data_IF_920452362511
#
_entry.id   IF_920452362511
#
_cell.length_a   1.000
_cell.length_b   1.000
_cell.length_c   1.000
_cell.angle_alpha   90.00
_cell.angle_beta   90.00
_cell.angle_gamma   90.00
#
_symmetry.space_group_name_H-M   'P 1'
#
loop_
_entity.id
_entity.type
_entity.pdbx_description
1 polymer ?
#
# COMPACT_ATOMS: atom_id res chain seq x y z
N UNK A 1 27.93 3.25 -3.20
CA UNK A 1 26.97 4.33 -3.64
C UNK A 1 26.54 3.89 -5.34
N UNK A 2 25.98 3.54 -5.66
CA UNK A 2 25.29 3.14 -6.46
C UNK A 2 23.48 3.04 -6.49
N UNK A 3 22.46 4.03 -6.11
CA UNK A 3 21.09 3.64 -6.32
C UNK A 3 20.65 5.26 -6.82
N UNK A 4 21.00 6.11 -7.25
CA UNK A 4 20.16 7.02 -7.70
C UNK A 4 20.36 7.44 -9.46
N UNK A 5 20.40 6.29 -10.42
CA UNK A 5 20.70 6.14 -11.74
C UNK A 5 19.22 5.47 -11.62
N UNK A 6 18.06 5.51 -10.91
CA UNK A 6 16.71 5.04 -11.66
C UNK A 6 15.71 5.96 -11.28
N UNK A 7 16.05 6.82 -10.52
CA UNK A 7 14.71 7.52 -10.23
C UNK A 7 15.09 8.64 -11.74
N UNK A 8 15.27 8.33 -12.65
CA UNK A 8 15.59 8.67 -14.09
C UNK A 8 14.08 9.62 -14.40
N UNK A 9 13.68 10.75 -14.14
CA UNK A 9 12.82 12.01 -14.12
C UNK A 9 12.09 11.51 -15.46
N UNK A 10 11.02 11.41 -14.98
CA UNK A 10 9.36 10.67 -14.88
C UNK A 10 8.81 11.55 -15.75
N UNK A 11 8.88 13.18 -15.76
CA UNK A 11 8.65 13.80 -16.43
C UNK A 11 9.38 14.17 -17.79
N UNK A 12 10.68 14.07 -17.78
CA UNK A 12 11.07 13.80 -19.43
C UNK A 12 10.73 12.35 -20.14
N UNK A 13 10.70 11.68 -19.44
CA UNK A 13 9.87 10.41 -20.22
C UNK A 13 8.47 11.03 -20.57
N UNK A 14 7.57 11.97 -19.49
CA UNK A 14 5.99 11.89 -20.17
C UNK A 14 6.14 12.77 -21.15
N UNK A 15 7.32 14.09 -21.38
CA UNK A 15 7.58 14.72 -22.38
C UNK A 15 8.07 13.94 -23.79
N UNK A 16 9.16 12.77 -23.21
CA UNK A 16 9.41 11.70 -24.40
C UNK A 16 8.52 11.05 -25.18
N UNK A 17 7.28 10.53 -24.50
CA UNK A 17 6.25 9.97 -25.28
C UNK A 17 5.42 10.92 -25.26
N UNK A 18 4.91 11.96 -24.87
CA UNK A 18 3.80 13.05 -25.43
C UNK A 18 4.41 13.42 -27.20
N UNK A 19 5.63 13.23 -27.46
CA UNK A 19 6.66 13.65 -28.49
C UNK A 19 6.74 12.87 -29.38
N UNK A 20 7.00 11.67 -28.99
CA UNK A 20 6.77 10.50 -29.88
C UNK A 20 5.36 10.23 -30.34
N UNK A 21 4.20 10.26 -29.27
CA UNK A 21 2.97 10.34 -29.73
C UNK A 21 2.51 11.25 -30.95
N UNK A 22 2.81 12.47 -31.24
CA UNK A 22 2.97 13.30 -32.16
C UNK A 22 3.39 12.67 -33.42
N UNK A 23 4.07 11.49 -33.81
CA UNK A 23 4.62 11.10 -34.79
C UNK A 23 3.80 9.78 -35.08
N UNK A 24 2.75 9.45 -34.22
CA UNK A 24 2.09 8.20 -34.64
C UNK A 24 2.92 6.81 -34.51
N UNK A 25 2.43 5.87 -35.40
CA UNK A 25 3.31 4.61 -35.52
C UNK A 25 4.72 4.72 -36.71
N UNK A 26 4.72 6.01 -36.98
CA UNK A 26 5.29 5.82 -37.88
C UNK A 26 7.68 6.32 -37.46
N UNK A 27 8.10 5.34 -37.01
CA UNK A 27 9.18 5.69 -36.38
C UNK A 27 10.05 6.60 -37.34
N UNK A 28 9.93 6.40 -38.48
CA UNK A 28 10.72 7.09 -39.46
C UNK A 28 10.78 8.28 -39.72
N UNK A 29 9.73 9.01 -39.43
CA UNK A 29 9.32 10.48 -39.50
C UNK A 29 10.36 11.34 -38.18
N UNK A 30 10.20 10.41 -37.24
CA UNK A 30 11.07 11.10 -36.08
C UNK A 30 12.68 10.96 -36.41
N UNK A 31 13.22 10.46 -37.73
CA UNK A 31 14.14 10.73 -37.77
C UNK A 31 14.63 11.89 -38.68
N UNK A 32 13.77 12.61 -38.73
CA UNK A 32 13.85 13.82 -40.14
C UNK A 32 13.82 15.22 -39.13
N UNK A 33 14.91 15.65 -38.36
CA UNK A 33 15.45 16.56 -37.26
C UNK A 33 14.66 18.10 -37.84
N UNK A 34 13.91 18.33 -38.77
CA UNK A 34 13.22 19.71 -39.32
C UNK A 34 11.54 19.50 -39.00
N UNK A 35 11.48 17.85 -39.01
CA UNK A 35 10.33 17.93 -38.62
C UNK A 35 9.75 17.47 -36.51
N UNK A 36 10.97 17.14 -36.31
CA UNK A 36 11.30 17.00 -34.67
C UNK A 36 11.66 18.32 -33.69
N UNK A 37 12.16 19.28 -34.80
CA UNK A 37 12.08 20.36 -34.32
C UNK A 37 10.54 21.46 -34.28
N UNK A 38 10.36 21.02 -35.42
CA UNK A 38 8.20 21.59 -35.77
C UNK A 38 7.72 21.51 -34.34
N UNK A 39 7.43 19.53 -33.92
CA UNK A 39 6.92 19.12 -32.91
C UNK A 39 7.30 19.64 -31.24
N UNK A 40 8.67 19.50 -31.78
CA UNK A 40 9.12 20.44 -30.14
C UNK A 40 8.54 21.82 -29.95
N UNK A 41 8.76 22.17 -31.27
CA UNK A 41 8.71 24.05 -31.28
C UNK A 41 6.67 24.06 -30.70
N UNK A 42 5.97 23.20 -31.54
CA UNK A 42 4.80 22.98 -31.22
C UNK A 42 4.32 23.18 -29.66
N UNK A 43 4.85 21.95 -29.53
CA UNK A 43 5.20 21.45 -28.09
C UNK A 43 4.60 22.75 -26.78
N UNK A 44 5.91 23.08 -26.73
CA UNK A 44 6.54 24.36 -26.22
C UNK A 44 6.00 25.73 -26.41
N UNK A 45 4.78 26.14 -27.69
CA UNK A 45 4.42 26.96 -27.68
C UNK A 45 2.70 26.89 -27.72
N UNK A 46 2.20 25.50 -27.27
CA UNK A 46 0.82 25.23 -27.20
C UNK A 46 0.36 25.05 -25.80
N UNK A 47 -0.72 25.51 -25.41
CA UNK A 47 -1.27 25.33 -23.93
C UNK A 47 -1.22 24.06 -23.27
N UNK A 48 -0.92 24.06 -22.27
CA UNK A 48 -1.02 22.50 -21.39
C UNK A 48 -1.80 22.59 -20.42
N UNK A 49 -2.66 21.08 -20.46
CA UNK A 49 -3.58 20.84 -19.32
C UNK A 49 -3.19 21.30 -18.20
N UNK A 50 -1.62 20.82 -17.96
CA UNK A 50 -0.87 21.10 -16.26
C UNK A 50 -1.21 22.30 -15.90
N UNK A 51 -1.06 23.52 -17.29
CA UNK A 51 -1.81 24.67 -16.48
C UNK A 51 -3.27 25.14 -16.36
N UNK A 52 -4.24 24.40 -16.60
CA UNK A 52 -5.75 23.90 -17.19
C UNK A 52 -5.97 24.99 -18.37
N UNK A 53 -5.31 24.68 -19.57
CA UNK A 53 -5.07 24.88 -21.13
C UNK A 53 -5.61 26.81 -20.73
N UNK A 54 -4.48 27.27 -20.18
CA UNK A 54 -4.14 28.91 -19.98
C UNK A 54 -2.59 29.63 -20.19
N UNK A 55 -1.76 28.67 -20.30
CA UNK A 55 -0.43 29.04 -20.50
C UNK A 55 0.71 27.80 -20.98
N UNK A 56 1.30 28.39 -21.78
CA UNK A 56 2.45 27.08 -22.61
C UNK A 56 3.45 27.08 -21.69
N UNK A 57 4.41 26.26 -22.14
CA UNK A 57 5.68 25.95 -21.44
C UNK A 57 6.68 27.18 -21.58
N UNK A 58 6.89 27.97 -22.60
CA UNK A 58 7.44 29.03 -22.84
C UNK A 58 7.36 30.02 -21.82
N UNK A 59 5.34 30.50 -22.38
CA UNK A 59 5.71 31.20 -21.11
C UNK A 59 5.69 31.40 -19.80
N UNK A 60 5.65 29.89 -19.20
CA UNK A 60 6.04 29.86 -17.59
C UNK A 60 7.23 30.31 -17.79
N UNK A 61 8.30 29.30 -18.46
CA UNK A 61 9.54 29.48 -18.42
C UNK A 61 9.94 30.77 -18.79
N UNK A 62 9.56 31.41 -19.67
CA UNK A 62 9.66 33.18 -19.35
C UNK A 62 9.38 34.02 -18.46
N UNK A 63 8.44 33.50 -17.65
CA UNK A 63 8.01 34.45 -16.40
C UNK A 63 8.13 33.75 -15.08
N UNK A 64 8.94 34.04 -14.35
CA UNK A 64 8.87 33.81 -13.02
C UNK A 64 7.63 33.59 -12.00
N UNK A 65 7.01 34.62 -12.34
CA UNK A 65 5.95 34.79 -11.28
C UNK A 65 4.76 33.88 -11.90
N UNK A 66 4.39 33.24 -13.12
CA UNK A 66 3.64 32.45 -13.66
C UNK A 66 4.03 30.72 -13.39
N UNK A 67 5.19 30.96 -12.98
CA UNK A 67 5.83 29.57 -12.51
C UNK A 67 5.68 29.42 -10.55
N UNK A 68 5.51 30.70 -10.55
CA UNK A 68 5.20 30.68 -9.00
C UNK A 68 4.12 30.62 -8.24
N UNK A 69 3.05 31.08 -9.21
CA UNK A 69 1.69 30.88 -9.07
C UNK A 69 1.33 29.47 -9.53
N UNK A 70 2.08 28.34 -10.23
CA UNK A 70 1.54 27.32 -10.49
C UNK A 70 2.10 26.48 -9.36
N UNK A 71 3.64 26.89 -8.63
CA UNK A 71 4.36 25.55 -7.70
C UNK A 71 3.15 25.78 -6.12
N UNK A 72 2.39 27.34 -6.45
CA UNK A 72 1.66 27.71 -5.02
C UNK A 72 0.35 26.55 -5.56
N UNK A 73 0.10 26.66 -6.48
CA UNK A 73 -1.61 26.36 -6.91
C UNK A 73 -0.94 24.65 -6.79
N UNK A 74 -0.24 23.43 -7.31
CA UNK A 74 0.40 22.56 -7.25
C UNK A 74 0.56 22.11 -5.72
N UNK A 75 1.06 22.76 -4.49
CA UNK A 75 1.46 22.80 -3.65
C UNK A 75 0.10 22.72 -2.53
N UNK A 76 -0.81 23.50 -3.01
CA UNK A 76 -2.11 24.04 -2.51
C UNK A 76 -3.18 22.24 -3.32
N UNK A 77 -2.85 21.78 -3.74
CA UNK A 77 -3.79 20.82 -4.59
C UNK A 77 -2.91 19.28 -3.70
N UNK A 78 -1.69 19.66 -3.75
CA UNK A 78 -0.99 18.36 -2.36
C UNK A 78 -1.78 18.16 -1.24
N UNK A 79 -1.82 19.67 -0.34
CA UNK A 79 -2.03 20.01 0.38
C UNK A 79 -3.54 19.40 0.72
N UNK A 80 -4.40 19.46 0.12
CA UNK A 80 -5.73 19.52 -0.06
C UNK A 80 -6.13 18.02 0.12
N UNK A 81 -4.86 16.93 -0.66
CA UNK A 81 -5.01 15.57 -1.10
C UNK A 81 -4.63 14.91 0.26
N UNK A 82 -3.76 15.76 1.01
CA UNK A 82 -3.09 14.86 2.26
C UNK A 82 -4.39 15.25 3.45
N UNK A 83 -4.73 16.10 3.61
CA UNK A 83 -5.79 16.74 4.39
C UNK A 83 -7.23 15.92 4.05
N UNK A 84 -7.29 15.64 3.08
CA UNK A 84 -8.30 14.27 2.79
C UNK A 84 -7.95 12.58 2.99
N UNK A 85 -6.79 12.47 2.79
CA UNK A 85 -6.16 10.85 3.53
C UNK A 85 -6.49 11.17 4.70
N UNK A 86 -5.92 12.01 5.63
CA UNK A 86 -6.02 12.33 7.43
C UNK A 86 -7.77 11.97 7.44
N UNK A 87 -8.63 12.68 6.51
CA UNK A 87 -9.74 12.50 6.88
C UNK A 87 -10.30 11.32 6.04
N UNK A 88 -9.86 10.39 5.72
CA UNK A 88 -10.47 8.95 5.57
C UNK A 88 -9.71 8.10 6.14
N UNK A 89 -9.27 8.70 6.72
CA UNK A 89 -7.96 7.74 7.95
C UNK A 89 -7.04 6.56 7.13
N UNK A 90 -6.92 7.56 5.90
CA UNK A 90 -5.88 6.65 5.10
C UNK A 90 -4.31 6.89 5.73
N UNK A 91 -3.68 5.76 5.89
CA UNK A 91 -2.31 5.69 6.65
C UNK A 91 -2.12 5.25 8.46
N UNK A 92 -3.70 5.33 8.74
CA UNK A 92 -3.64 5.44 10.42
C UNK A 92 -2.91 3.92 10.64
N UNK A 93 -2.27 3.19 10.07
CA UNK A 93 -1.83 2.13 10.91
C UNK A 93 -0.61 2.06 11.38
N UNK A 94 -0.70 1.69 12.78
CA UNK A 94 0.53 1.87 13.30
C UNK A 94 1.79 0.66 13.44
N UNK A 95 2.63 0.22 13.65
CA UNK A 95 3.39 -0.83 13.42
C UNK A 95 3.08 -1.93 14.95
N UNK A 96 2.70 -2.76 14.34
CA UNK A 96 2.20 -4.03 15.29
C UNK A 96 0.54 -4.44 14.98
N UNK A 97 0.24 -2.91 14.31
CA UNK A 97 -1.23 -3.34 14.04
C UNK A 97 -1.32 -4.63 13.02
N UNK A 98 -2.39 -5.23 13.61
CA UNK A 98 -2.91 -6.40 12.93
C UNK A 98 -3.96 -6.18 11.55
N UNK A 99 -3.42 -6.74 10.96
CA UNK A 99 -4.42 -6.24 9.23
C UNK A 99 -4.64 -7.61 8.37
N UNK A 100 -5.83 -7.47 7.96
CA UNK A 100 -5.59 -8.83 6.91
C UNK A 100 -5.92 -8.02 5.51
N UNK A 101 -5.09 -8.68 4.79
CA UNK A 101 -4.38 -8.69 3.42
C UNK A 101 -5.04 -9.42 2.36
N UNK A 102 -5.09 -8.77 1.47
CA UNK A 102 -5.34 -9.70 -0.22
C UNK A 102 -4.13 -9.55 -0.98
N UNK A 103 -3.72 -11.31 -0.37
CA UNK A 103 -2.67 -11.65 -0.99
C UNK A 103 -2.84 -12.62 -2.71
N UNK A 104 -2.69 -11.98 -3.89
CA UNK A 104 -2.60 -12.29 -4.79
C UNK A 104 -1.51 -13.83 -5.64
N UNK A 105 -2.13 -15.40 -5.41
CA UNK A 105 -1.27 -15.85 -5.17
C UNK A 105 -1.51 -16.72 -6.45
N UNK A 106 -1.56 -15.93 -7.76
CA UNK A 106 -1.89 -15.81 -9.56
C UNK A 106 -0.39 -16.20 -9.56
N UNK A 107 0.71 -15.22 -9.14
CA UNK A 107 2.22 -15.71 -9.78
C UNK A 107 2.80 -16.54 -8.86
N UNK A 108 2.31 -17.55 -8.21
CA UNK A 108 3.01 -18.43 -7.09
C UNK A 108 2.76 -20.04 -7.38
N UNK A 109 3.46 -20.80 -6.91
CA UNK A 109 2.48 -22.45 -7.83
C UNK A 109 1.10 -22.59 -7.58
N UNK A 110 0.65 -22.08 -6.15
CA UNK A 110 -1.06 -22.07 -5.89
C UNK A 110 -1.98 -21.16 -6.75
N UNK A 111 -1.52 -20.48 -8.14
CA UNK A 111 -2.52 -20.08 -8.88
C UNK A 111 -3.22 -20.49 -9.34
N UNK A 112 -3.93 -21.70 -9.20
CA UNK A 112 -4.86 -22.14 -9.70
C UNK A 112 -6.09 -21.96 -8.84
N UNK A 113 -5.96 -21.87 -7.76
CA UNK A 113 -7.47 -21.67 -7.02
C UNK A 113 -7.58 -20.00 -7.48
N UNK A 114 -8.73 -19.64 -8.08
CA UNK A 114 -9.26 -18.88 -8.94
C UNK A 114 -10.56 -18.33 -7.06
N UNK A 115 -9.80 -17.05 -7.01
CA UNK A 115 -10.56 -16.25 -6.07
C UNK A 115 -11.14 -14.19 -6.09
N UNK A 116 -12.38 -14.41 -5.89
CA UNK A 116 -12.44 -12.92 -6.11
C UNK A 116 -11.56 -12.43 -4.49
N UNK A 117 -11.36 -11.30 -4.86
CA UNK A 117 -10.74 -10.37 -3.81
C UNK A 117 -11.12 -10.72 -2.23
N UNK A 118 -10.14 -11.70 -1.67
CA UNK A 118 -10.58 -12.11 -0.30
C UNK A 118 -9.72 -11.99 0.53
N UNK A 119 -9.94 -11.61 1.78
CA UNK A 119 -8.70 -10.78 2.49
C UNK A 119 -8.62 -12.17 3.25
N UNK A 120 -7.32 -13.10 2.76
CA UNK A 120 -6.81 -14.42 2.65
C UNK A 120 -5.68 -14.74 3.95
N UNK A 121 -5.22 -13.96 3.90
CA UNK A 121 -4.19 -14.09 5.23
C UNK A 121 -4.32 -12.33 6.17
N UNK A 122 -3.53 -12.82 7.46
CA UNK A 122 -3.39 -12.17 8.35
C UNK A 122 -1.93 -11.73 8.65
N UNK A 123 -1.56 -10.63 9.08
CA UNK A 123 -0.24 -10.06 8.52
C UNK A 123 -0.12 -8.64 9.85
N UNK A 124 0.75 -8.88 10.56
CA UNK A 124 1.12 -7.62 11.32
C UNK A 124 2.18 -7.01 10.55
N UNK A 125 1.59 -5.26 10.49
CA UNK A 125 1.75 -4.56 10.00
C UNK A 125 2.87 -3.32 10.32
N UNK A 126 4.30 -3.35 9.34
CA UNK A 126 5.28 -2.99 9.70
C UNK A 126 5.71 -1.30 9.50
N UNK A 127 5.76 -1.13 8.21
CA UNK A 127 5.77 0.37 7.51
C UNK A 127 5.05 0.72 6.21
N UNK A 128 5.08 1.87 6.27
CA UNK A 128 4.76 2.29 4.66
C UNK A 128 5.93 2.06 3.86
N UNK A 129 5.93 1.97 2.56
CA UNK A 129 6.71 2.14 1.84
C UNK A 129 6.05 2.42 0.46
N UNK A 130 6.74 3.86 -0.17
CA UNK A 130 6.10 4.22 -1.34
C UNK A 130 4.54 4.42 -1.58
N UNK A 131 3.53 4.12 -0.36
CA UNK A 131 2.37 4.09 -0.58
C UNK A 131 1.42 2.81 -0.17
N UNK A 132 2.43 1.49 -0.53
CA UNK A 132 2.15 0.56 -0.09
C UNK A 132 2.28 0.34 1.04
N UNK A 133 1.72 -0.76 1.61
CA UNK A 133 1.80 -1.32 3.37
C UNK A 133 2.74 -2.44 3.26
N UNK A 134 3.55 -2.52 4.06
CA UNK A 134 4.75 -3.43 3.94
C UNK A 134 4.09 -3.96 5.28
N UNK A 135 4.44 -5.78 5.46
CA UNK A 135 3.77 -6.26 6.82
C UNK A 135 4.23 -7.87 6.23
N UNK A 136 4.11 -8.18 7.96
CA UNK A 136 5.19 -9.51 8.23
C UNK A 136 3.70 -10.94 8.33
N UNK A 137 3.74 -11.79 7.36
CA UNK A 137 2.49 -12.71 7.45
C UNK A 137 2.76 -13.61 8.81
N UNK A 138 1.33 -13.60 9.50
CA UNK A 138 1.96 -14.16 11.09
C UNK A 138 1.99 -16.07 10.83
N UNK A 139 1.10 -16.21 9.70
CA UNK A 139 1.96 -17.89 9.36
C UNK A 139 2.55 -17.85 7.69
N UNK A 140 3.76 -17.37 7.95
CA UNK A 140 4.64 -17.32 6.65
C UNK A 140 4.45 -18.74 5.85
N UNK A 141 4.41 -18.44 4.45
CA UNK A 141 4.79 -19.12 3.42
C UNK A 141 6.33 -20.05 3.17
N UNK A 142 6.52 -20.99 3.29
CA UNK A 142 8.31 -21.34 2.79
C UNK A 142 9.03 -20.94 2.60
N UNK A 143 8.97 -19.39 1.89
CA UNK A 143 9.61 -18.91 1.02
C UNK A 143 9.08 -17.41 1.40
N UNK A 144 8.08 -17.18 1.95
CA UNK A 144 7.34 -15.58 1.90
C UNK A 144 7.08 -15.40 3.21
N UNK A 145 7.62 -14.62 3.66
CA UNK A 145 7.84 -13.51 5.52
C UNK A 145 6.88 -12.39 5.34
N UNK A 146 7.98 -11.66 4.42
CA UNK A 146 7.32 -10.01 4.36
C UNK A 146 7.06 -10.10 3.11
N UNK A 147 5.78 -8.95 2.87
CA UNK A 147 5.11 -8.56 1.82
C UNK A 147 4.63 -7.25 1.71
N UNK A 148 4.92 -6.67 0.38
CA UNK A 148 4.25 -5.54 -0.06
C UNK A 148 3.09 -5.35 -0.64
N UNK A 149 1.90 -4.61 0.10
CA UNK A 149 1.20 -5.08 -0.80
C UNK A 149 0.22 -3.16 -0.53
N UNK A 150 -0.61 -3.01 -2.06
CA UNK A 150 -1.13 -1.88 -1.72
C UNK A 150 -2.06 -1.36 -0.24
N UNK A 151 -2.21 -0.70 -0.52
CA UNK A 151 -2.95 0.15 1.32
C UNK A 151 -4.45 -0.26 0.74
N UNK A 152 -4.88 -0.60 0.12
CA UNK A 152 -6.20 -0.41 -0.51
C UNK A 152 -6.80 -2.00 -0.27
N UNK A 153 -5.69 -3.13 -0.21
CA UNK A 153 -5.50 -4.57 0.00
C UNK A 153 -5.51 -4.63 1.45
N UNK A 154 -5.78 -3.78 1.86
CA UNK A 154 -4.92 -4.06 3.68
C UNK A 154 -6.67 -3.38 4.19
N UNK A 155 -7.37 -4.74 5.45
CA UNK A 155 -8.14 -3.91 6.29
C UNK A 155 -7.70 -4.35 7.84
N UNK A 156 -7.53 -2.98 8.54
CA UNK A 156 -7.17 -2.72 9.90
C UNK A 156 -8.28 -4.08 11.08
N UNK A 157 -7.65 -4.68 11.52
CA UNK A 157 -8.73 -5.87 12.71
C UNK A 157 -8.36 -5.69 14.06
N UNK A 158 -6.91 -5.72 14.65
CA UNK A 158 -6.91 -5.08 15.91
C UNK A 158 -5.63 -4.35 15.69
N UNK A 159 -5.29 -3.71 17.16
CA UNK A 159 -4.16 -2.59 17.28
C UNK A 159 -2.97 -3.97 18.03
N UNK A 160 -3.38 -4.89 18.41
CA UNK A 160 -2.56 -6.34 18.90
C UNK A 160 -2.83 -7.58 18.75
N UNK A 161 -2.37 -8.28 18.58
CA UNK A 161 -2.92 -10.17 18.58
C UNK A 161 -3.49 -10.43 19.97
N UNK A 162 -3.29 -9.36 21.29
CA UNK A 162 -4.14 -9.95 22.00
C UNK A 162 -5.73 -9.15 21.87
N UNK A 163 -5.60 -8.27 21.26
CA UNK A 163 -7.32 -7.12 20.97
C UNK A 163 -7.70 -8.26 19.95
N UNK A 164 -7.20 -9.31 19.23
CA UNK A 164 -7.99 -9.74 18.00
C UNK A 164 -8.79 -10.92 18.43
N UNK A 165 -10.09 -10.50 17.43
CA UNK A 165 -11.17 -10.96 18.21
C UNK A 165 -11.33 -12.71 17.69
N UNK A 166 -11.84 -13.95 18.36
CA UNK A 166 -11.63 -15.29 18.76
C UNK A 166 -11.95 -15.82 16.73
N UNK A 167 -12.79 -15.28 16.09
CA UNK A 167 -13.00 -15.68 14.95
C UNK A 167 -12.04 -15.75 14.25
N UNK A 168 -11.48 -14.39 14.10
CA UNK A 168 -10.27 -13.95 13.21
C UNK A 168 -8.89 -15.28 13.74
N UNK A 169 -8.79 -15.73 14.69
CA UNK A 169 -7.67 -16.39 15.39
C UNK A 169 -8.33 -18.30 14.69
N UNK A 170 -9.48 -18.32 14.46
CA UNK A 170 -10.20 -19.40 14.44
C UNK A 170 -10.37 -19.86 12.50
N UNK A 171 -10.47 -18.66 11.92
CA UNK A 171 -10.47 -18.78 10.23
C UNK A 171 -8.80 -18.99 9.77
N UNK A 172 -8.20 -18.16 10.29
CA UNK A 172 -6.71 -18.02 9.88
C UNK A 172 -5.90 -19.45 10.67
N UNK A 173 -6.42 -19.95 11.71
CA UNK A 173 -6.00 -21.04 12.09
C UNK A 173 -4.42 -20.77 13.08
N UNK A 174 -5.13 -19.99 13.50
CA UNK A 174 -3.69 -19.22 14.43
C UNK A 174 -3.61 -19.77 16.19
N UNK A 175 -2.20 -20.93 16.03
CA UNK A 175 -2.27 -21.55 17.27
C UNK A 175 -3.00 -20.66 18.96
N UNK A 176 -4.09 -20.90 18.60
CA UNK A 176 -4.89 -20.55 20.12
C UNK A 176 -4.02 -21.67 20.92
N UNK A 177 -3.43 -21.44 21.70
CA UNK A 177 -2.98 -22.37 22.98
C UNK A 177 -3.94 -22.64 23.91
N UNK A 178 -4.64 -23.97 24.29
CA UNK A 178 -6.16 -23.97 24.84
C UNK A 178 -5.85 -22.75 25.96
N UNK A 179 -7.21 -21.76 25.89
CA UNK A 179 -8.02 -20.28 26.36
C UNK A 179 -7.06 -20.74 28.51
N UNK A 180 -6.38 -20.18 28.69
CA UNK A 180 -6.03 -20.46 30.39
C UNK A 180 -7.07 -20.59 31.24
N UNK A 181 -7.26 -21.52 31.77
CA UNK A 181 -8.16 -22.21 32.75
C UNK A 181 -8.17 -21.18 34.04
N UNK A 182 -7.06 -21.05 34.38
CA UNK A 182 -6.46 -20.42 35.58
C UNK A 182 -5.98 -18.89 35.40
N UNK A 183 -5.92 -17.92 36.26
CA UNK A 183 -5.15 -17.30 36.04
C UNK A 183 -3.53 -17.07 37.05
N UNK A 184 -3.90 -17.55 37.74
CA UNK A 184 -2.85 -18.17 38.91
C UNK A 184 -2.81 -19.06 39.30
N UNK A 185 -1.38 -19.42 39.66
CA UNK A 185 -1.35 -21.07 40.46
C UNK A 185 -1.75 -21.59 41.62
N UNK A 186 -2.28 -20.09 42.18
CA UNK A 186 -3.11 -20.82 43.82
C UNK A 186 -4.96 -21.00 43.20
N UNK A 187 -5.15 -20.05 42.30
CA UNK A 187 -6.29 -20.69 42.02
C UNK A 187 -6.43 -21.98 41.22
N UNK A 188 -5.52 -22.56 40.65
CA UNK A 188 -5.38 -23.82 39.91
C UNK A 188 -5.09 -24.77 41.11
N UNK A 189 -4.85 -24.25 42.03
CA UNK A 189 -4.38 -25.18 43.32
C UNK A 189 -5.88 -25.67 44.23
N UNK A 190 -6.52 -24.58 44.37
CA UNK A 190 -7.55 -24.31 44.48
C UNK A 190 -9.27 -24.88 43.94
N UNK A 191 -9.31 -24.72 42.75
CA UNK A 191 -10.27 -25.52 41.93
C UNK A 191 -9.77 -27.06 41.65
N UNK A 192 -8.03 -27.69 41.87
CA UNK A 192 -8.18 -28.68 42.11
C UNK A 192 -8.49 -29.69 43.35
N UNK A 193 -8.20 -28.72 44.35
CA UNK A 193 -8.79 -29.48 45.67
C UNK A 193 -10.44 -29.30 45.69
N UNK A 194 -11.33 -28.99 45.13
CA UNK A 194 -12.58 -28.73 45.00
C UNK A 194 -13.24 -29.71 44.55
N UNK A 195 -12.84 -29.90 42.83
CA UNK A 195 -13.02 -30.81 42.10
C UNK A 195 -12.41 -32.33 42.91
N UNK A 196 -11.37 -32.65 43.56
CA UNK A 196 -11.01 -33.79 44.17
C UNK A 196 -11.86 -34.25 45.21
N UNK A 197 -12.36 -33.29 45.92
CA UNK A 197 -13.89 -33.06 46.92
C UNK A 197 -14.65 -33.53 46.36
N UNK A 198 -15.61 -32.64 45.72
CA UNK A 198 -16.33 -33.43 44.81
C UNK A 198 -16.36 -35.15 44.04
N UNK A 199 -15.51 -35.07 43.45
CA UNK A 199 -15.14 -36.38 42.86
C UNK A 199 -14.90 -38.03 43.70
N UNK A 200 -14.52 -37.53 45.01
CA UNK A 200 -14.57 -38.62 46.61
C UNK A 200 -16.03 -38.50 47.20
N UNK A 201 -16.85 -37.10 47.08
CA UNK A 201 -18.22 -37.40 47.48
C UNK A 201 -19.16 -38.30 46.45
N UNK A 202 -19.02 -38.31 45.00
CA UNK A 202 -19.64 -39.06 43.87
C UNK A 202 -19.35 -40.49 44.50
N UNK A 203 -18.29 -41.14 45.04
CA UNK A 203 -17.82 -42.16 44.99
C UNK A 203 -17.96 -42.91 46.18
N UNK A 204 -18.92 -42.25 47.42
CA UNK A 204 -19.39 -42.70 48.49
C UNK A 204 -20.73 -42.63 48.10
#
# INVERSE_FOLDING_TARGET
>A
MVNQLWEVNKVVDAVVRTIRNAFEKDPQQMANNKQLQQVVDDYNNTKHTAFKQKFSPKQVNENEDLEGIYIRQKKKELTDVKEQQHKDNLQDLKKGNIITIHLDLKKTAHGFEKQRRQFNEIATFIRYEHGNVVCELLKPYNDIKIVEVPIYYTHKVANSIETLKDKYKLTFKLKVGRPKKYFTEQEAQEMAKKQRGEAKKRQR
#
